data_IF_980077855324
#
_entry.id   IF_980077855324
#
_cell.length_a   1.000
_cell.length_b   1.000
_cell.length_c   1.000
_cell.angle_alpha   90.00
_cell.angle_beta   90.00
_cell.angle_gamma   90.00
#
_symmetry.space_group_name_H-M   'P 1'
#
loop_
_entity.id
_entity.type
_entity.pdbx_description
1 polymer ?
#
# COMPACT_ATOMS: atom_id res chain seq x y z
N UNK A 1 -22.53 11.65 -6.61
CA UNK A 1 -21.35 11.53 -7.90
C UNK A 1 -21.14 10.03 -7.41
N UNK A 2 -21.21 8.53 -7.56
CA UNK A 2 -20.74 7.73 -7.68
C UNK A 2 -19.65 7.30 -7.15
N UNK A 3 -19.41 7.12 -5.66
CA UNK A 3 -18.10 6.79 -5.38
C UNK A 3 -17.48 5.57 -5.46
N UNK A 4 -16.51 5.77 -7.00
CA UNK A 4 -15.96 4.20 -6.97
C UNK A 4 -15.22 4.00 -5.70
N UNK A 5 -15.61 3.54 -4.98
CA UNK A 5 -14.83 2.40 -4.07
C UNK A 5 -14.32 1.36 -4.70
N UNK A 6 -13.09 1.84 -5.30
CA UNK A 6 -12.06 0.90 -6.01
C UNK A 6 -11.34 0.10 -4.65
N UNK A 7 -11.60 -1.28 -5.12
CA UNK A 7 -11.12 -1.97 -3.94
C UNK A 7 -9.93 -2.30 -4.83
N UNK A 8 -8.86 -1.86 -3.92
CA UNK A 8 -7.31 -2.25 -4.35
C UNK A 8 -7.54 -3.66 -4.25
N UNK A 9 -7.86 -4.47 -5.29
CA UNK A 9 -8.05 -5.59 -5.71
C UNK A 9 -6.37 -6.55 -5.50
N UNK A 10 -6.46 -7.59 -5.32
CA UNK A 10 -5.31 -8.82 -5.44
C UNK A 10 -4.61 -8.54 -7.21
N UNK A 11 -5.15 -7.92 -8.05
CA UNK A 11 -4.30 -7.25 -8.79
C UNK A 11 -3.50 -6.32 -8.74
N UNK A 12 -3.58 -5.51 -7.72
CA UNK A 12 -2.54 -4.69 -6.86
C UNK A 12 -1.59 -5.17 -6.43
N UNK A 13 -1.49 -6.09 -5.95
CA UNK A 13 -0.71 -6.60 -5.08
C UNK A 13 -0.03 -7.82 -6.43
N UNK A 14 -0.51 -8.77 -7.00
CA UNK A 14 0.15 -9.05 -8.24
C UNK A 14 0.37 -8.10 -9.16
N UNK A 15 0.43 -7.22 -9.51
CA UNK A 15 1.26 -5.56 -10.12
C UNK A 15 2.02 -5.11 -9.29
N UNK A 16 2.13 -5.39 -8.12
CA UNK A 16 3.52 -4.92 -6.97
C UNK A 16 4.07 -6.09 -7.07
N UNK A 17 4.08 -7.43 -7.07
CA UNK A 17 5.04 -8.31 -6.98
C UNK A 17 5.98 -7.73 -8.51
N UNK A 18 5.21 -8.01 -9.38
CA UNK A 18 5.37 -7.93 -10.87
C UNK A 18 6.29 -6.65 -11.24
N UNK A 19 5.93 -5.70 -10.23
CA UNK A 19 6.53 -4.96 -10.91
C UNK A 19 7.88 -4.07 -9.61
N UNK A 20 8.36 -5.39 -8.74
CA UNK A 20 8.63 -4.81 -7.63
C UNK A 20 8.53 -3.91 -6.81
N UNK A 21 7.14 -3.35 -6.65
CA UNK A 21 6.92 -1.81 -6.00
C UNK A 21 6.60 -0.65 -7.34
N UNK A 22 7.22 -0.99 -8.02
CA UNK A 22 6.89 0.21 -8.91
C UNK A 22 5.72 0.50 -10.03
N UNK A 23 4.51 0.52 -9.61
CA UNK A 23 3.30 0.69 -10.07
C UNK A 23 3.42 2.26 -9.59
N UNK A 24 4.03 3.43 -10.49
CA UNK A 24 3.56 4.49 -10.43
C UNK A 24 4.83 5.33 -10.34
N UNK A 25 5.71 5.90 -11.49
CA UNK A 25 6.20 7.22 -11.44
C UNK A 25 7.23 7.24 -11.17
N UNK A 26 7.96 6.82 -12.17
CA UNK A 26 9.33 7.73 -12.86
C UNK A 26 10.77 8.00 -11.75
N UNK A 27 10.71 7.67 -10.28
CA UNK A 27 12.12 8.03 -9.93
C UNK A 27 12.15 7.38 -8.57
N UNK A 28 13.12 6.87 -8.39
CA UNK A 28 13.41 6.11 -6.78
C UNK A 28 13.32 7.26 -5.81
N UNK A 29 13.34 8.20 -5.95
CA UNK A 29 13.37 9.62 -5.20
C UNK A 29 12.03 9.70 -4.90
N UNK A 30 10.49 9.47 -5.30
CA UNK A 30 9.54 9.91 -5.39
C UNK A 30 9.16 9.88 -3.54
N UNK A 31 8.67 11.12 -2.89
CA UNK A 31 7.92 10.39 -2.18
C UNK A 31 6.81 9.32 -1.60
N UNK A 32 6.13 9.10 -2.94
CA UNK A 32 5.28 8.33 -2.63
C UNK A 32 5.40 7.00 -3.18
N UNK A 33 5.34 5.68 -2.44
CA UNK A 33 5.07 4.39 -2.84
C UNK A 33 3.61 3.54 -2.54
N UNK A 34 3.90 2.47 -3.07
CA UNK A 34 3.02 1.28 -2.52
C UNK A 34 4.41 0.27 -1.77
N UNK A 35 3.37 -0.06 -0.22
CA UNK A 35 4.10 -1.21 0.37
C UNK A 35 3.02 -2.33 0.67
N UNK A 36 3.54 -3.11 0.82
CA UNK A 36 3.01 -4.38 1.71
C UNK A 36 2.93 -4.47 3.40
N UNK A 37 1.87 -3.94 4.35
CA UNK A 37 2.08 -3.58 5.52
C UNK A 37 1.27 -4.66 6.14
N UNK A 38 2.54 -5.85 6.69
CA UNK A 38 1.85 -6.42 7.89
C UNK A 38 1.55 -6.18 9.25
N UNK A 39 0.56 -6.59 9.89
CA UNK A 39 0.23 -5.98 11.03
C UNK A 39 -0.60 -7.16 11.78
N UNK A 40 -0.56 -7.39 13.18
CA UNK A 40 -1.38 -8.35 14.17
C UNK A 40 -1.75 -7.95 14.26
N UNK A 41 -3.39 -8.76 14.11
CA UNK A 41 -4.53 -8.35 14.24
C UNK A 41 -4.90 -8.54 15.23
N UNK A 42 -5.42 -7.30 16.04
CA UNK A 42 -5.56 -7.08 17.49
C UNK A 42 -6.69 -8.44 17.90
N UNK A 43 -7.91 -8.86 17.53
CA UNK A 43 -8.54 -9.54 17.78
C UNK A 43 -8.34 -11.16 17.66
N UNK A 44 -7.51 -11.51 17.05
CA UNK A 44 -7.03 -12.66 15.72
C UNK A 44 -5.60 -13.04 16.77
N UNK A 45 -4.90 -12.38 17.07
CA UNK A 45 -3.41 -12.31 17.09
C UNK A 45 -2.60 -12.48 15.70
N UNK A 46 -3.12 -12.84 14.44
CA UNK A 46 -2.64 -13.47 13.29
C UNK A 46 -2.01 -12.31 12.40
N UNK A 47 -1.14 -12.37 11.58
CA UNK A 47 -0.91 -11.63 10.50
C UNK A 47 -1.65 -10.93 9.46
N UNK A 48 -2.02 -10.14 9.15
CA UNK A 48 -2.42 -9.67 8.31
C UNK A 48 -1.87 -8.64 7.26
N UNK A 49 -1.43 -8.89 5.99
CA UNK A 49 -1.44 -7.82 5.33
C UNK A 49 -1.97 -7.09 4.01
N UNK A 50 -2.07 -6.01 4.20
CA UNK A 50 -2.85 -5.19 3.09
C UNK A 50 -1.29 -4.24 2.13
N UNK A 51 -1.96 -3.88 1.30
CA UNK A 51 -1.40 -2.95 0.20
C UNK A 51 -1.50 -1.63 0.38
N UNK A 52 -0.63 -1.06 0.87
CA UNK A 52 -1.10 0.71 1.11
C UNK A 52 0.01 1.49 0.24
N UNK A 53 -0.81 2.71 0.02
CA UNK A 53 0.23 3.89 -0.56
C UNK A 53 1.09 4.03 0.58
N UNK A 54 1.96 4.92 0.55
CA UNK A 54 3.02 5.78 1.19
C UNK A 54 3.45 6.99 1.01
N UNK A 55 3.50 7.75 1.93
CA UNK A 55 4.52 8.78 1.57
C UNK A 55 5.76 8.95 3.00
N UNK A 56 6.77 8.72 1.88
CA UNK A 56 8.32 8.99 3.36
C UNK A 56 8.88 10.34 4.05
N UNK A 57 8.84 10.06 5.31
CA UNK A 57 8.69 11.52 5.75
C UNK A 57 10.23 11.18 6.70
N UNK A 58 11.33 11.54 6.14
CA UNK A 58 12.88 11.39 6.48
C UNK A 58 13.12 9.57 6.99
N UNK A 59 12.94 9.17 8.04
CA UNK A 59 13.20 8.14 8.24
C UNK A 59 11.63 7.44 8.52
N UNK A 60 10.64 7.90 8.54
CA UNK A 60 9.10 7.55 8.78
C UNK A 60 8.98 7.31 7.38
N UNK A 61 7.47 6.42 7.38
CA UNK A 61 6.48 6.45 6.41
C UNK A 61 4.77 6.60 6.64
N UNK A 62 4.02 7.54 6.48
CA UNK A 62 3.25 7.87 6.42
C UNK A 62 2.22 7.15 5.79
N UNK A 63 1.04 6.58 6.49
CA UNK A 63 -0.28 5.80 5.73
C UNK A 63 -1.15 6.45 5.93
N UNK A 64 -2.53 6.34 5.22
CA UNK A 64 -3.66 7.12 5.21
C UNK A 64 -4.31 5.47 5.52
N UNK A 65 -5.40 5.48 6.78
CA UNK A 65 -6.53 4.46 6.96
C UNK A 65 -7.85 4.68 6.40
N UNK A 66 -7.49 4.93 4.65
CA UNK A 66 -9.08 5.05 4.30
C UNK A 66 -9.63 4.13 3.77
N UNK A 67 -10.77 3.77 3.46
CA UNK A 67 -11.34 2.50 2.59
C UNK A 67 -12.39 3.41 1.63
#
# INVERSE_FOLDING_TARGET
MPEKTAKLSMFSLILYNLTGGRIQMNDAQDPVGLFALTTTGRKSGQPRTVSLIYIKSGSAYAVAANN
#
